data_IF_326185677334
#
_entry.id   IF_326185677334
#
_cell.length_a   1.000
_cell.length_b   1.000
_cell.length_c   1.000
_cell.angle_alpha   90.00
_cell.angle_beta   90.00
_cell.angle_gamma   90.00
#
_symmetry.space_group_name_H-M   'P 1'
#
loop_
_entity.id
_entity.type
_entity.pdbx_description
1 polymer ?
#
# COMPACT_ATOMS: atom_id res chain seq x y z
N UNK A 1 1.58 16.68 -14.12
CA UNK A 1 0.94 15.65 -13.55
C UNK A 1 0.09 14.76 -14.70
N UNK A 2 0.18 13.20 -14.62
CA UNK A 2 -0.31 12.65 -16.09
C UNK A 2 -1.83 12.42 -15.01
N UNK A 3 -2.61 12.55 -16.11
CA UNK A 3 -3.89 11.57 -16.14
C UNK A 3 -4.45 10.14 -15.71
N UNK A 4 -3.80 9.78 -14.46
CA UNK A 4 -3.41 7.74 -14.41
C UNK A 4 -5.22 7.39 -14.52
N UNK A 5 -6.12 8.13 -14.32
CA UNK A 5 -7.81 7.42 -14.85
C UNK A 5 -8.21 7.11 -16.08
N UNK A 6 -7.38 7.32 -17.09
CA UNK A 6 -7.49 7.41 -18.26
C UNK A 6 -6.73 5.58 -18.80
N UNK A 7 -6.28 5.23 -18.18
CA UNK A 7 -5.62 4.41 -17.68
C UNK A 7 -6.13 2.50 -16.97
N UNK A 8 -7.40 2.90 -16.04
CA UNK A 8 -7.89 2.10 -15.44
C UNK A 8 -8.92 1.95 -16.12
N UNK A 9 -9.27 0.57 -16.04
CA UNK A 9 -10.31 -0.42 -16.37
C UNK A 9 -11.44 -0.35 -15.17
N UNK A 10 -13.09 0.06 -15.63
CA UNK A 10 -13.75 -0.27 -14.50
C UNK A 10 -14.91 -0.98 -15.02
N UNK A 11 -15.02 -2.00 -14.76
CA UNK A 11 -15.69 -3.43 -15.29
C UNK A 11 -17.11 -3.03 -15.25
N UNK A 12 -18.28 -2.84 -15.67
CA UNK A 12 -19.62 -2.74 -15.32
C UNK A 12 -20.20 -3.90 -14.40
N UNK A 13 -20.57 -3.28 -13.16
CA UNK A 13 -21.15 -4.30 -12.45
C UNK A 13 -19.63 -5.20 -11.11
N UNK A 14 -18.47 -4.74 -11.60
CA UNK A 14 -17.57 -5.01 -11.01
C UNK A 14 -17.09 -3.61 -10.16
N UNK A 15 -17.02 -3.59 -8.80
CA UNK A 15 -16.63 -2.11 -7.69
C UNK A 15 -14.89 -2.45 -7.83
N UNK A 16 -14.27 -3.03 -8.42
CA UNK A 16 -12.37 -3.53 -8.82
C UNK A 16 -12.35 -2.89 -9.81
N UNK A 17 -11.31 -1.95 -9.68
CA UNK A 17 -10.94 -1.51 -10.82
C UNK A 17 -9.54 -2.24 -11.63
N UNK A 18 -9.61 -2.77 -12.83
CA UNK A 18 -8.33 -3.40 -13.26
C UNK A 18 -7.15 -2.62 -13.45
N UNK A 19 -6.03 -2.90 -13.05
CA UNK A 19 -5.00 -1.48 -13.28
C UNK A 19 -4.11 -2.75 -14.25
N UNK A 20 -4.35 -3.38 -14.51
CA UNK A 20 -3.09 -4.56 -15.89
C UNK A 20 -2.53 -3.24 -16.93
N UNK A 21 -3.95 -2.51 -17.29
CA UNK A 21 -3.86 -1.60 -18.64
C UNK A 21 -3.07 -0.58 -18.18
N UNK A 22 -3.02 0.03 -16.87
CA UNK A 22 -2.02 1.03 -16.10
C UNK A 22 -0.70 0.60 -16.12
N UNK A 23 -0.80 -0.30 -15.37
CA UNK A 23 0.74 -1.33 -15.22
C UNK A 23 1.55 -1.74 -16.49
N UNK A 24 0.64 -1.89 -17.34
CA UNK A 24 1.60 -2.41 -18.68
C UNK A 24 2.01 -1.25 -19.79
N UNK A 25 1.70 -0.03 -19.11
CA UNK A 25 1.99 0.66 -19.71
C UNK A 25 4.09 1.51 -19.82
N UNK A 26 4.85 1.33 -20.56
CA UNK A 26 6.46 1.65 -20.03
C UNK A 26 6.71 2.93 -19.99
N UNK A 27 5.57 3.76 -20.00
CA UNK A 27 5.97 5.42 -20.10
C UNK A 27 4.94 5.82 -18.78
N UNK A 28 3.96 4.77 -18.64
CA UNK A 28 3.20 5.78 -16.88
C UNK A 28 3.32 5.01 -16.01
N UNK A 29 3.68 3.70 -15.81
CA UNK A 29 4.39 3.23 -14.80
C UNK A 29 5.48 3.24 -13.93
N UNK A 30 6.01 4.45 -14.58
CA UNK A 30 7.62 5.47 -14.03
C UNK A 30 6.99 6.17 -13.29
N UNK A 31 6.45 7.12 -14.66
CA UNK A 31 5.87 8.24 -13.84
C UNK A 31 4.94 8.16 -13.03
N UNK A 32 4.10 6.66 -12.63
CA UNK A 32 2.77 6.49 -11.68
C UNK A 32 3.66 6.07 -10.18
N UNK A 33 5.13 5.13 -10.28
CA UNK A 33 5.96 4.86 -9.27
C UNK A 33 6.92 6.32 -8.75
N UNK A 34 7.10 7.53 -9.40
CA UNK A 34 7.62 8.38 -8.93
C UNK A 34 6.89 9.49 -8.15
N UNK A 35 5.49 9.15 -8.92
CA UNK A 35 4.55 10.25 -8.10
C UNK A 35 4.14 9.78 -6.96
N UNK A 36 3.42 8.68 -6.48
CA UNK A 36 3.68 8.07 -5.70
C UNK A 36 5.14 7.86 -4.78
N UNK A 37 6.05 8.48 -4.77
CA UNK A 37 6.91 8.42 -3.63
C UNK A 37 7.09 10.08 -3.58
N UNK A 38 7.13 10.40 -4.60
CA UNK A 38 7.28 12.10 -4.53
C UNK A 38 7.49 12.87 -2.99
N UNK A 39 6.08 12.47 -2.34
CA UNK A 39 6.48 13.09 -0.85
C UNK A 39 7.40 12.73 0.12
N UNK A 40 7.98 11.42 -0.45
CA UNK A 40 8.75 10.99 0.75
C UNK A 40 10.18 10.69 0.59
N UNK A 41 10.44 11.48 -0.77
CA UNK A 41 12.01 10.98 -0.48
C UNK A 41 12.78 11.72 -0.06
N UNK A 42 12.36 12.67 0.92
CA UNK A 42 13.35 13.16 1.83
C UNK A 42 13.04 12.82 3.62
N UNK A 43 12.37 11.85 3.71
CA UNK A 43 11.99 11.00 4.75
C UNK A 43 12.86 10.49 5.17
N UNK A 44 13.67 9.71 4.99
CA UNK A 44 14.60 8.41 5.07
C UNK A 44 14.12 7.34 5.18
N UNK A 45 12.84 6.92 4.09
CA UNK A 45 12.76 5.68 3.81
C UNK A 45 13.32 4.45 4.07
N UNK A 46 13.57 3.45 4.62
CA UNK A 46 14.18 2.27 4.66
C UNK A 46 14.06 0.92 4.25
N UNK A 47 12.19 1.06 3.83
CA UNK A 47 11.66 -0.45 3.30
C UNK A 47 10.17 0.47 3.00
N UNK A 48 9.69 -0.28 2.02
CA UNK A 48 8.47 0.41 1.20
C UNK A 48 8.01 -1.33 1.98
N UNK A 49 6.64 -1.29 2.74
CA UNK A 49 6.01 -2.13 2.74
C UNK A 49 4.81 -2.06 2.21
N UNK A 50 3.89 -3.02 1.37
CA UNK A 50 3.27 -4.03 0.38
C UNK A 50 2.52 -4.88 0.68
N UNK A 51 0.84 -4.54 -0.04
CA UNK A 51 0.15 -5.47 0.80
C UNK A 51 -0.21 -6.37 -0.84
N UNK A 52 -0.89 -7.56 -0.74
CA UNK A 52 -0.81 -8.78 -1.24
C UNK A 52 -2.23 -8.76 -1.83
N UNK A 53 -2.53 -8.31 -3.47
CA UNK A 53 -1.59 -8.56 -4.55
C UNK A 53 -1.34 -7.47 -5.38
N UNK A 54 -2.35 -6.38 -5.46
CA UNK A 54 -2.56 -5.03 -6.47
C UNK A 54 -1.26 -4.09 -5.97
N UNK A 55 -1.12 -4.11 -4.89
CA UNK A 55 -0.23 -3.15 -4.45
C UNK A 55 1.24 -3.65 -4.29
N UNK A 56 1.55 -4.81 -4.55
CA UNK A 56 3.29 -5.54 -5.00
C UNK A 56 3.66 -4.99 -5.89
N UNK A 57 2.93 -4.74 -7.06
CA UNK A 57 3.49 -3.96 -8.30
C UNK A 57 4.06 -2.67 -7.83
N UNK A 58 3.38 -1.62 -7.20
CA UNK A 58 3.24 -0.23 -6.80
C UNK A 58 4.64 -0.83 -6.01
N UNK A 59 4.54 -0.96 -4.58
CA UNK A 59 5.50 -0.95 -4.04
C UNK A 59 6.80 -1.42 -4.28
N UNK A 60 6.66 -2.43 -4.85
CA UNK A 60 8.36 -2.38 -5.70
C UNK A 60 8.90 -1.33 -6.63
N UNK A 61 7.90 -1.09 -7.48
CA UNK A 61 8.58 0.26 -7.98
C UNK A 61 8.76 0.81 -7.12
N UNK A 62 8.15 1.71 -6.17
CA UNK A 62 8.42 3.11 -5.21
C UNK A 62 9.99 2.25 -4.45
N UNK A 63 9.76 1.18 -4.18
CA UNK A 63 11.25 0.67 -3.21
C UNK A 63 12.08 0.77 -4.24
N UNK A 64 12.27 0.53 -4.97
CA UNK A 64 13.33 0.58 -6.62
C UNK A 64 13.40 1.94 -6.69
N UNK A 65 12.38 3.29 -6.91
CA UNK A 65 12.68 4.19 -7.63
C UNK A 65 13.29 4.90 -5.86
N UNK A 66 12.99 4.59 -4.79
CA UNK A 66 13.65 5.03 -3.18
C UNK A 66 15.19 4.33 -3.08
N UNK A 67 15.68 3.10 -3.82
CA UNK A 67 16.45 2.20 -3.49
C UNK A 67 16.40 1.84 -2.49
N UNK A 68 15.44 1.20 -1.92
CA UNK A 68 15.27 0.49 -0.57
C UNK A 68 14.58 -0.65 -0.74
N UNK A 69 14.88 -1.78 0.49
CA UNK A 69 13.96 -3.08 0.51
C UNK A 69 12.32 -2.78 0.36
N UNK A 70 12.05 -4.17 0.12
CA UNK A 70 10.40 -4.67 -0.44
C UNK A 70 10.14 -4.96 0.66
N UNK A 71 8.65 -4.97 1.60
CA UNK A 71 8.48 -5.77 2.91
C UNK A 71 7.34 -6.18 2.18
N UNK A 72 6.68 -7.75 2.22
CA UNK A 72 5.90 -8.37 1.91
C UNK A 72 4.24 -8.84 2.78
N UNK A 73 3.37 -7.82 2.78
CA UNK A 73 1.94 -7.87 3.46
C UNK A 73 1.53 -8.70 3.19
N UNK A 74 1.23 -10.22 3.19
CA UNK A 74 0.52 -11.27 2.93
C UNK A 74 -0.45 -11.57 3.28
N UNK A 75 -1.84 -12.13 2.26
CA UNK A 75 -2.92 -12.54 2.72
C UNK A 75 -2.32 -13.55 3.47
N UNK A 76 -3.17 -14.25 4.99
CA UNK A 76 -2.97 -15.14 5.77
C UNK A 76 -2.45 -16.65 4.65
N UNK A 77 -2.12 -17.61 5.41
CA UNK A 77 -1.60 -18.97 4.67
C UNK A 77 -0.64 -18.88 3.91
N UNK A 78 0.02 -17.94 3.60
CA UNK A 78 1.54 -17.45 2.80
C UNK A 78 2.61 -17.66 3.43
N UNK A 79 2.89 -17.62 4.35
CA UNK A 79 3.80 -17.71 5.54
C UNK A 79 3.95 -18.92 6.41
N UNK A 80 4.98 -19.96 6.09
CA UNK A 80 5.61 -21.57 6.61
C UNK A 80 5.92 -20.66 7.71
N UNK A 81 6.46 -19.96 8.18
CA UNK A 81 6.98 -19.78 9.63
C UNK A 81 6.79 -18.39 10.58
N UNK A 82 7.45 -18.40 11.28
CA UNK A 82 6.89 -17.08 12.08
C UNK A 82 6.59 -15.64 11.66
N UNK A 83 5.35 -15.32 12.19
CA UNK A 83 4.52 -14.53 11.65
C UNK A 83 3.84 -13.15 12.56
N UNK A 84 3.37 -12.17 12.50
CA UNK A 84 2.55 -11.62 13.15
C UNK A 84 1.18 -11.66 12.28
N UNK A 85 -0.03 -11.63 12.37
CA UNK A 85 -1.21 -11.28 11.97
C UNK A 85 -2.06 -10.48 12.30
N UNK A 86 -3.19 -9.85 11.60
CA UNK A 86 -4.02 -9.55 12.37
C UNK A 86 -5.69 -9.21 11.05
N UNK A 87 -6.74 -9.48 11.63
CA UNK A 87 -8.20 -9.49 10.79
C UNK A 87 -8.25 -8.29 10.68
N UNK A 88 -8.72 -8.16 9.17
CA UNK A 88 -9.06 -6.59 8.79
C UNK A 88 -10.14 -6.88 8.00
N UNK A 89 -11.67 -6.07 8.01
CA UNK A 89 -12.77 -6.03 7.06
C UNK A 89 -12.35 -5.11 5.97
N UNK A 90 -12.44 -5.85 5.00
CA UNK A 90 -12.08 -5.21 3.28
C UNK A 90 -13.59 -4.47 3.21
N UNK A 91 -13.40 -3.41 1.60
CA UNK A 91 -14.71 -2.52 1.67
C UNK A 91 -15.72 -3.52 0.89
N UNK A 92 -15.87 -4.75 1.10
CA UNK A 92 -17.00 -5.59 0.55
C UNK A 92 -17.55 -6.21 1.83
N UNK A 93 -17.26 -5.56 3.11
CA UNK A 93 -17.63 -6.15 4.24
C UNK A 93 -16.95 -7.74 4.84
N UNK A 94 -15.97 -8.20 3.97
CA UNK A 94 -15.56 -9.56 4.23
C UNK A 94 -14.13 -9.21 5.36
N UNK A 95 -14.23 -10.42 6.12
CA UNK A 95 -13.00 -10.18 6.69
C UNK A 95 -11.87 -10.57 6.34
N UNK A 96 -10.92 -10.01 6.22
CA UNK A 96 -9.28 -10.77 5.89
C UNK A 96 -8.25 -11.06 6.61
N UNK A 97 -7.51 -11.89 6.85
CA UNK A 97 -6.47 -11.73 7.81
C UNK A 97 -5.07 -11.10 6.80
N UNK A 98 -4.36 -10.48 7.20
CA UNK A 98 -3.03 -9.86 6.63
C UNK A 98 -2.10 -10.47 7.57
N UNK A 99 -0.35 -11.21 7.29
CA UNK A 99 0.58 -11.56 7.86
C UNK A 99 1.52 -10.54 7.32
N UNK A 100 2.71 -11.04 8.38
CA UNK A 100 4.00 -10.22 8.10
C UNK A 100 4.85 -11.36 9.17
N UNK A 101 6.12 -11.10 8.26
CA UNK A 101 6.83 -12.40 8.92
C UNK A 101 7.80 -11.47 9.91
N UNK A 102 8.40 -11.74 10.84
CA UNK A 102 8.57 -11.66 12.29
C UNK A 102 9.59 -10.34 12.19
N UNK A 103 10.59 -11.24 10.93
CA UNK A 103 12.31 -10.22 10.91
C UNK A 103 11.75 -9.33 9.54
N UNK A 104 10.66 -9.30 8.95
CA UNK A 104 10.53 -8.46 8.01
C UNK A 104 11.19 -6.76 8.37
N UNK A 105 10.89 -6.29 9.33
CA UNK A 105 11.42 -5.22 9.93
C UNK A 105 12.00 -4.92 11.21
N UNK A 106 12.78 -4.01 11.57
CA UNK A 106 13.02 -3.62 13.10
C UNK A 106 13.14 -2.47 13.25
N UNK A 107 13.20 -1.81 14.85
CA UNK A 107 13.11 -0.87 15.11
C UNK A 107 13.25 0.64 14.66
N UNK A 108 14.96 0.48 13.86
CA UNK A 108 15.49 1.28 12.82
C UNK A 108 15.12 1.31 11.69
N UNK A 109 13.93 0.84 11.45
CA UNK A 109 13.22 1.12 10.00
C UNK A 109 12.08 2.13 10.13
N UNK A 110 11.73 2.82 9.06
CA UNK A 110 11.56 4.07 8.68
C UNK A 110 10.51 3.46 7.34
N UNK A 111 9.29 2.98 7.62
CA UNK A 111 8.97 2.34 6.57
C UNK A 111 8.01 3.48 5.88
N UNK A 112 7.24 3.30 4.58
CA UNK A 112 6.52 3.60 3.79
C UNK A 112 5.33 2.77 3.37
N UNK A 113 4.30 2.79 3.83
CA UNK A 113 3.23 1.70 3.16
C UNK A 113 2.31 2.20 1.89
N UNK A 114 2.40 1.06 0.83
CA UNK A 114 2.50 1.81 -0.22
C UNK A 114 1.34 0.35 -0.86
N UNK A 115 0.20 0.65 -1.07
CA UNK A 115 -0.97 -0.30 -1.94
C UNK A 115 -1.37 0.43 -3.04
N UNK A 116 -2.68 -0.08 -3.62
CA UNK A 116 -3.35 0.29 -5.16
C UNK A 116 -4.37 0.93 -4.74
N UNK A 117 -4.99 -0.24 -3.66
CA UNK A 117 -6.86 0.70 -3.57
C UNK A 117 -7.02 0.58 -1.70
N UNK A 118 -7.21 1.95 -1.48
CA UNK A 118 -7.65 1.60 -0.09
C UNK A 118 -9.53 2.47 0.27
N UNK A 119 -10.27 2.03 0.00
CA UNK A 119 -11.48 2.78 -0.15
C UNK A 119 -11.86 2.67 1.04
N UNK A 120 -11.90 1.81 2.22
CA UNK A 120 -12.36 1.75 3.54
C UNK A 120 -11.36 2.17 4.57
N UNK A 121 -10.12 1.95 4.43
CA UNK A 121 -8.80 1.93 5.36
C UNK A 121 -8.48 0.83 6.48
N UNK A 122 -9.47 -0.18 5.95
CA UNK A 122 -9.33 -1.29 6.69
C UNK A 122 -7.86 -2.03 6.98
N UNK A 123 -7.81 -2.67 5.70
CA UNK A 123 -6.29 -3.18 5.12
C UNK A 123 -5.26 -1.96 4.93
N UNK A 124 -5.37 -1.07 5.06
CA UNK A 124 -4.27 -0.11 5.37
C UNK A 124 -3.51 -0.18 7.00
N UNK A 125 -4.68 -0.18 7.33
CA UNK A 125 -4.68 0.16 9.01
C UNK A 125 -4.25 -1.01 9.59
N UNK A 126 -4.45 -1.92 8.92
CA UNK A 126 -3.60 -3.89 9.38
C UNK A 126 -2.73 -3.60 9.09
N UNK A 127 -2.46 -2.76 7.78
CA UNK A 127 -0.88 -2.80 7.06
C UNK A 127 0.34 -2.27 8.09
N UNK A 128 -0.52 -1.27 8.33
CA UNK A 128 0.44 0.17 9.38
C UNK A 128 0.40 -1.12 10.64
N UNK A 129 -0.50 -1.25 11.54
CA UNK A 129 -0.21 -2.09 12.58
C UNK A 129 0.80 -2.79 12.58
N UNK A 130 0.34 -4.38 11.62
CA UNK A 130 1.70 -5.21 11.82
C UNK A 130 3.06 -4.47 11.43
N UNK A 131 3.70 -4.25 10.63
CA UNK A 131 4.86 -2.92 10.27
C UNK A 131 5.18 -2.49 12.01
N UNK A 132 4.41 -1.60 12.70
CA UNK A 132 4.56 -1.33 14.05
C UNK A 132 4.24 -2.30 15.38
N UNK A 133 3.68 -3.44 14.74
CA UNK A 133 3.79 -4.06 16.05
C UNK A 133 4.93 -4.88 15.97
N UNK A 134 6.06 -4.81 15.02
CA UNK A 134 7.41 -5.22 14.61
C UNK A 134 8.14 -4.39 15.60
N UNK A 135 7.41 -3.24 15.65
CA UNK A 135 8.89 -2.06 16.25
C UNK A 135 9.19 -1.04 15.28
N UNK A 136 9.04 -1.07 13.55
CA UNK A 136 9.26 -0.37 12.95
C UNK A 136 8.54 0.92 12.94
N UNK A 137 8.82 2.22 12.31
CA UNK A 137 7.78 3.61 12.41
C UNK A 137 7.05 3.60 11.27
N UNK A 138 6.14 3.85 11.07
CA UNK A 138 5.31 3.82 9.72
C UNK A 138 5.57 5.91 9.61
N UNK A 139 5.96 6.17 8.47
CA UNK A 139 6.20 7.26 8.20
C UNK A 139 4.97 7.97 7.41
N UNK A 140 4.23 7.11 6.52
CA UNK A 140 3.12 7.69 6.01
C UNK A 140 2.75 6.54 4.70
N UNK A 141 1.65 6.51 4.03
CA UNK A 141 1.13 5.54 3.56
C UNK A 141 0.76 6.27 1.79
N UNK A 142 1.05 5.80 0.54
CA UNK A 142 0.76 6.27 -1.16
C UNK A 142 0.12 5.08 -1.68
N UNK A 143 -0.83 5.40 -1.94
CA UNK A 143 -2.02 4.53 -2.77
C UNK A 143 -2.13 4.93 -4.20
N UNK A 144 -2.50 4.66 -5.34
CA UNK A 144 -3.19 4.75 -6.60
C UNK A 144 -4.32 6.11 -5.98
N UNK A 145 -5.61 5.27 -5.08
CA UNK A 145 -6.86 5.72 -4.69
C UNK A 145 -6.65 5.41 -3.06
N UNK A 146 -7.25 6.33 -2.35
CA UNK A 146 -7.78 6.46 -0.71
C UNK A 146 -9.14 7.28 -0.80
N UNK A 147 -9.78 5.83 -0.88
CA UNK A 147 -11.60 6.44 -0.81
C UNK A 147 -11.53 7.22 0.64
N UNK A 148 -12.93 8.72 0.50
CA UNK A 148 -12.95 9.45 1.26
C UNK A 148 -13.62 8.80 3.16
N UNK A 149 -13.56 7.36 2.86
CA UNK A 149 -14.00 6.90 4.37
C UNK A 149 -12.54 6.52 4.78
N UNK A 150 -11.33 5.80 4.38
CA UNK A 150 -10.07 5.88 4.35
C UNK A 150 -9.64 7.03 4.78
N UNK A 151 -9.67 8.33 4.46
CA UNK A 151 -9.04 9.48 4.79
C UNK A 151 -9.61 9.99 5.76
N UNK A 152 -10.83 9.80 6.59
CA UNK A 152 -11.85 10.34 7.47
C UNK A 152 -11.44 9.36 8.29
N UNK A 153 -11.14 8.15 8.54
CA UNK A 153 -10.50 7.22 9.52
C UNK A 153 -9.66 7.85 10.75
N UNK A 154 -10.43 8.11 11.78
CA UNK A 154 -9.38 8.46 12.79
C UNK A 154 -8.56 7.82 13.27
N UNK A 155 -8.10 6.58 12.86
CA UNK A 155 -6.86 5.49 13.35
C UNK A 155 -5.53 5.85 12.03
N UNK A 156 -6.64 6.41 10.88
CA UNK A 156 -5.18 7.26 10.15
C UNK A 156 -4.52 8.43 10.19
N UNK A 157 -5.34 9.13 11.09
CA UNK A 157 -5.34 10.39 10.79
C UNK A 157 -4.00 11.17 11.76
N UNK A 158 -3.06 10.24 12.10
CA UNK A 158 -1.79 10.62 12.28
C UNK A 158 -0.92 10.64 11.03
N UNK A 159 -1.12 9.70 10.17
CA UNK A 159 -0.22 8.90 9.17
C UNK A 159 -0.67 10.65 7.99
N UNK A 160 0.61 10.44 7.21
CA UNK A 160 0.86 11.38 5.71
C UNK A 160 -0.19 10.44 5.05
N UNK A 161 -0.95 10.46 4.55
CA UNK A 161 -2.00 9.87 3.23
C UNK A 161 -1.53 10.30 2.10
N UNK A 162 -1.36 9.88 1.15
CA UNK A 162 -0.70 10.14 -0.55
C UNK A 162 -1.44 9.24 -1.50
N UNK A 163 -2.40 9.90 -2.19
CA UNK A 163 -3.09 9.36 -3.33
C UNK A 163 -3.12 10.13 -4.98
N UNK A 164 -3.11 9.44 -5.69
CA UNK A 164 -2.96 9.90 -7.21
C UNK A 164 -4.24 10.57 -7.69
N UNK A 165 -5.12 9.41 -7.59
CA UNK A 165 -6.53 9.80 -8.01
C UNK A 165 -7.56 9.84 -7.23
N UNK A 166 -8.55 10.72 -7.45
CA UNK A 166 -9.97 10.70 -7.08
C UNK A 166 -11.20 10.42 -7.40
N UNK A 167 -12.14 9.75 -6.49
CA UNK A 167 -12.95 9.19 -7.40
C UNK A 167 -14.17 9.87 -6.84
#
# INVERSE_FOLDING_TARGET
MLNFKRYIRNWPGNPRSDLTHLLAQSEVFPALVADLAAPFVHDGITRVATVDAGGLALGGGVAYYLNVGVVLIRKAGRIDWGSESISCIDFSGTEKRLEITNDAVTSSDRVLVVDDWSETGGQLRAAIWLVERLGATVIGAACLHIGPQARQDAQLADYRLHHLIEY
#
